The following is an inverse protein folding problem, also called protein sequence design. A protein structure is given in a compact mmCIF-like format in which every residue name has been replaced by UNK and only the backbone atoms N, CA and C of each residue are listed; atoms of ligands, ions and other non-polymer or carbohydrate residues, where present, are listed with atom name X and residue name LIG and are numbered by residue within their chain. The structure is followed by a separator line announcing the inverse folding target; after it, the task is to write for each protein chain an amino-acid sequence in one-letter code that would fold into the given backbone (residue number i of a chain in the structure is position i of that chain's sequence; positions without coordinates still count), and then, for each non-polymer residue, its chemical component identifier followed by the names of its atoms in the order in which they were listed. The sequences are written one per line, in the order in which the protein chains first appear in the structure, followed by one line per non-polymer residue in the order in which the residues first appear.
data_IF_270588019655
#
_entry.id   IF_270588019655
#
_cell.length_a   1.000
_cell.length_b   1.000
_cell.length_c   1.000
_cell.angle_alpha   90.00
_cell.angle_beta   90.00
_cell.angle_gamma   90.00
#
_symmetry.space_group_name_H-M   'P 1'
#
loop_
_entity.id
_entity.type
_entity.pdbx_description
1 polymer ?
#
# COMPACT_ATOMS: atom_id res chain seq x y z
N UNK A 1 21.59 17.03 25.53
CA UNK A 1 21.41 18.01 24.02
C UNK A 1 20.67 16.35 23.25
N UNK A 2 20.81 15.63 22.70
CA UNK A 2 20.47 15.07 22.07
C UNK A 2 19.09 13.84 22.97
N UNK A 3 18.96 13.55 24.08
CA UNK A 3 18.23 13.13 24.69
C UNK A 3 16.97 13.43 25.16
N UNK A 4 17.59 14.72 25.11
CA UNK A 4 16.39 16.09 25.95
C UNK A 4 15.40 16.28 24.41
N UNK A 5 15.90 16.68 23.53
CA UNK A 5 15.30 16.91 22.27
C UNK A 5 14.68 15.81 21.87
N UNK A 6 14.70 14.69 22.65
CA UNK A 6 14.08 13.45 21.87
C UNK A 6 12.31 13.45 22.97
N UNK A 7 12.51 13.70 24.29
CA UNK A 7 11.90 13.82 25.38
C UNK A 7 11.40 14.89 25.59
N UNK A 8 11.56 16.34 24.99
CA UNK A 8 11.11 17.29 24.28
C UNK A 8 10.17 16.96 23.55
N UNK A 9 10.15 16.48 22.07
CA UNK A 9 9.68 16.22 20.95
C UNK A 9 8.16 15.29 21.57
N UNK A 10 8.85 14.42 22.35
CA UNK A 10 7.85 13.40 22.75
C UNK A 10 6.40 13.80 23.75
N UNK A 11 6.54 15.30 24.57
CA UNK A 11 6.09 15.82 25.11
C UNK A 11 5.42 16.96 24.86
N UNK A 12 5.74 17.65 23.54
CA UNK A 12 4.99 18.21 22.72
C UNK A 12 4.08 17.40 21.95
N UNK A 13 4.16 16.36 21.31
CA UNK A 13 3.25 15.49 20.49
C UNK A 13 2.02 15.28 21.32
N UNK A 14 2.26 14.79 22.81
CA UNK A 14 1.09 14.42 23.55
C UNK A 14 0.71 15.78 24.43
N UNK A 15 1.20 17.45 24.06
CA UNK A 15 0.19 18.13 24.33
C UNK A 15 -0.42 18.53 23.26
N UNK A 16 0.37 18.20 22.18
CA UNK A 16 -0.96 18.38 20.43
C UNK A 16 -2.06 17.49 20.33
N UNK A 17 -1.80 16.55 21.05
CA UNK A 17 -2.61 15.49 20.99
C UNK A 17 -3.62 15.69 22.30
N UNK A 18 -3.54 16.22 23.41
CA UNK A 18 -4.46 16.49 24.00
C UNK A 18 -5.58 17.48 23.52
N UNK A 19 -4.77 18.45 23.06
CA UNK A 19 -5.86 19.66 22.23
C UNK A 19 -6.69 19.46 20.92
N UNK A 20 -5.81 18.51 20.40
CA UNK A 20 -6.96 17.99 19.40
C UNK A 20 -7.87 17.78 20.20
N UNK A 21 -7.85 16.42 21.28
CA UNK A 21 -8.92 16.00 21.78
C UNK A 21 -9.96 16.67 22.53
N UNK A 22 -9.25 17.97 22.61
CA UNK A 22 -10.24 18.57 23.68
C UNK A 22 -11.31 19.53 21.94
N UNK A 23 -10.36 19.80 21.18
CA UNK A 23 -10.99 20.53 19.59
C UNK A 23 -12.19 19.60 19.44
N UNK A 24 -12.00 18.03 19.25
CA UNK A 24 -13.13 17.14 18.53
C UNK A 24 -14.47 17.22 19.19
N UNK A 25 -13.95 17.54 20.82
CA UNK A 25 -15.46 17.45 21.66
C UNK A 25 -16.17 18.29 21.81
N UNK A 26 -15.86 19.39 20.49
CA UNK A 26 -16.34 20.63 20.38
C UNK A 26 -17.33 21.23 19.68
N UNK A 27 -16.76 20.11 18.48
CA UNK A 27 -17.30 20.22 17.32
C UNK A 27 -16.95 19.12 16.49
N UNK A 28 -18.00 17.85 16.52
CA UNK A 28 -17.35 16.59 15.75
C UNK A 28 -17.52 16.60 13.88
N UNK A 29 -17.71 17.58 14.00
CA UNK A 29 -17.73 18.10 11.88
C UNK A 29 -16.20 18.47 11.08
N UNK A 30 -15.44 19.26 12.59
CA UNK A 30 -14.68 20.34 11.94
C UNK A 30 -13.37 19.77 12.56
N UNK A 31 -12.47 20.18 12.08
CA UNK A 31 -11.01 19.65 12.25
C UNK A 31 -9.74 18.97 11.12
N UNK A 32 -9.02 18.45 11.14
CA UNK A 32 -8.11 17.68 9.89
C UNK A 32 -7.91 16.17 10.54
N UNK A 33 -7.68 15.45 9.74
CA UNK A 33 -7.17 13.64 9.28
C UNK A 33 -6.09 13.70 8.77
N UNK A 34 -5.37 13.12 9.04
CA UNK A 34 -4.03 12.65 8.61
C UNK A 34 -3.84 11.21 8.83
N UNK A 35 -3.76 10.79 6.96
CA UNK A 35 -3.30 9.40 6.77
C UNK A 35 -1.87 9.40 6.25
N UNK A 36 -1.02 8.07 6.50
CA UNK A 36 -0.16 7.75 5.92
C UNK A 36 -0.38 6.40 5.13
N UNK A 37 -0.26 6.50 3.73
CA UNK A 37 -0.24 5.06 3.55
C UNK A 37 0.53 4.77 2.24
N UNK A 38 0.72 3.58 1.81
CA UNK A 38 1.26 3.23 0.75
C UNK A 38 0.89 3.68 -0.95
N UNK A 39 1.39 3.63 -2.12
CA UNK A 39 0.75 4.14 -3.18
C UNK A 39 -0.17 3.42 -4.01
N UNK A 40 -0.34 2.02 -3.66
CA UNK A 40 -1.35 1.48 -4.04
C UNK A 40 -2.63 1.85 -3.43
N UNK A 41 -2.70 1.85 -1.73
CA UNK A 41 -3.66 2.15 -0.94
C UNK A 41 -3.91 2.99 -1.33
N UNK A 42 -3.34 4.26 -1.52
CA UNK A 42 -4.01 5.76 -2.11
C UNK A 42 -4.23 5.88 -3.36
N UNK A 43 -3.79 4.84 -4.44
CA UNK A 43 -4.29 5.26 -5.63
C UNK A 43 -5.66 4.29 -5.90
N UNK A 44 -5.76 3.04 -5.60
CA UNK A 44 -6.54 1.69 -5.94
C UNK A 44 -7.93 1.63 -4.49
N UNK A 45 -7.61 2.07 -3.44
CA UNK A 45 -8.06 1.42 -2.60
C UNK A 45 -8.94 2.63 -1.93
N UNK A 46 -8.09 3.57 -1.33
CA UNK A 46 -8.95 4.87 -0.55
C UNK A 46 -9.62 5.96 -1.35
N UNK A 47 -9.45 6.25 -2.61
CA UNK A 47 -10.62 6.89 -3.82
C UNK A 47 -12.21 7.18 -3.09
N UNK A 48 -12.71 6.10 -3.34
CA UNK A 48 -14.39 5.77 -3.36
C UNK A 48 -14.64 6.41 -1.65
N UNK A 49 -13.41 5.87 -1.06
CA UNK A 49 -13.37 5.85 0.94
C UNK A 49 -13.78 7.55 0.97
N UNK A 50 -12.65 7.76 0.47
CA UNK A 50 -12.50 9.60 0.65
C UNK A 50 -13.61 10.16 0.13
N UNK A 51 -13.69 9.97 -1.06
CA UNK A 51 -15.04 10.59 -1.53
C UNK A 51 -16.25 10.53 -0.81
N UNK A 52 -16.85 9.09 -0.07
CA UNK A 52 -17.96 9.14 0.57
C UNK A 52 -17.58 10.22 2.11
N UNK A 53 -16.12 9.80 2.92
CA UNK A 53 -16.25 10.77 4.08
C UNK A 53 -15.99 12.16 3.38
N UNK A 54 -15.85 12.27 2.68
CA UNK A 54 -15.91 14.00 2.45
C UNK A 54 -17.48 14.58 2.34
N UNK A 55 -18.05 13.43 1.43
CA UNK A 55 -19.62 13.74 1.44
C UNK A 55 -20.20 14.10 2.68
N UNK A 56 -20.19 13.00 3.91
CA UNK A 56 -20.13 13.55 4.93
C UNK A 56 -19.78 14.31 6.08
N UNK A 57 -18.68 14.57 6.03
CA UNK A 57 -17.69 15.34 6.83
C UNK A 57 -16.47 16.32 5.88
N UNK A 58 -18.01 17.92 5.38
CA UNK A 58 -17.51 18.54 4.58
C UNK A 58 -16.01 19.40 5.14
N UNK A 59 -16.31 19.99 5.87
CA UNK A 59 -15.80 20.74 6.55
C UNK A 59 -14.36 20.22 7.54
N UNK A 60 -13.98 18.80 6.98
CA UNK A 60 -12.70 17.95 7.59
C UNK A 60 -11.54 17.99 6.68
N UNK A 61 -10.69 18.97 7.12
CA UNK A 61 -9.11 18.40 5.98
C UNK A 61 -8.60 17.31 6.16
N UNK A 62 -8.45 16.43 4.76
CA UNK A 62 -7.69 15.81 4.96
C UNK A 62 -6.10 15.83 4.57
N UNK A 63 -5.63 15.29 5.03
CA UNK A 63 -3.83 15.02 5.01
C UNK A 63 -3.36 13.88 4.15
N UNK A 64 -2.75 13.27 3.51
CA UNK A 64 -2.31 12.31 3.41
C UNK A 64 -0.52 12.22 3.18
N UNK A 65 0.04 11.40 3.72
CA UNK A 65 1.19 10.91 3.42
C UNK A 65 1.14 9.86 2.63
N UNK A 66 2.45 9.73 1.71
CA UNK A 66 2.44 8.72 1.12
C UNK A 66 3.66 8.40 1.24
N UNK A 67 4.30 6.90 1.62
CA UNK A 67 5.74 6.57 1.71
C UNK A 67 5.87 5.18 1.98
N UNK A 68 7.56 4.78 2.19
CA UNK A 68 7.31 3.11 2.26
C UNK A 68 6.69 2.44 3.19
N UNK A 69 6.45 1.44 3.51
CA UNK A 69 5.88 0.63 5.14
C UNK A 69 6.88 1.15 5.99
N UNK A 70 7.57 0.84 6.11
CA UNK A 70 8.12 1.45 7.42
C UNK A 70 8.32 3.46 7.23
N UNK A 71 7.70 3.97 6.41
CA UNK A 71 8.03 5.64 6.91
C UNK A 71 6.64 5.45 7.15
N UNK A 72 5.51 4.88 6.73
CA UNK A 72 4.33 5.20 7.32
C UNK A 72 4.11 4.69 8.61
N UNK A 73 4.63 3.48 8.82
CA UNK A 73 4.77 3.35 9.86
C UNK A 73 5.52 3.99 11.38
N UNK A 74 6.47 4.64 10.88
CA UNK A 74 7.32 5.48 11.81
C UNK A 74 6.58 6.90 11.84
N UNK A 75 5.81 7.70 10.97
CA UNK A 75 4.76 8.61 11.06
C UNK A 75 3.60 8.54 11.82
N UNK A 76 3.33 6.90 12.05
CA UNK A 76 2.12 6.71 13.00
C UNK A 76 2.46 5.97 14.26
N UNK A 77 4.00 5.68 14.43
CA UNK A 77 4.33 5.72 15.68
C UNK A 77 4.74 6.77 16.27
N UNK A 78 5.13 8.29 15.51
CA UNK A 78 5.38 9.02 16.11
C UNK A 78 4.41 10.03 16.50
N UNK A 79 3.09 9.43 15.93
CA UNK A 79 1.90 10.58 15.96
C UNK A 79 1.93 11.79 15.03
N UNK A 80 2.68 11.80 13.68
CA UNK A 80 2.70 12.46 12.94
C UNK A 80 1.10 12.40 12.00
N UNK A 81 0.47 11.14 11.84
CA UNK A 81 -0.25 10.94 11.25
C UNK A 81 -1.54 10.22 12.63
N UNK A 82 -2.48 10.19 12.14
CA UNK A 82 -3.69 9.10 13.11
C UNK A 82 -3.69 8.28 12.59
N UNK A 83 -3.51 7.58 11.74
CA UNK A 83 -3.29 6.45 11.22
C UNK A 83 -2.63 5.79 9.99
N UNK A 84 -2.01 4.84 9.93
CA UNK A 84 -1.06 4.32 8.70
C UNK A 84 -2.15 3.10 8.27
N UNK A 85 -2.54 3.09 7.17
CA UNK A 85 -2.58 1.86 6.18
C UNK A 85 -1.42 1.47 5.06
N UNK A 86 -1.47 -0.09 5.48
CA UNK A 86 -0.17 -0.73 4.85
C UNK A 86 -0.45 -1.77 4.66
N UNK A 87 0.42 -2.62 3.81
CA UNK A 87 0.08 -4.19 3.23
C UNK A 87 1.07 -5.18 4.04
N UNK A 88 2.28 -4.43 4.42
CA UNK A 88 3.21 -5.50 4.81
C UNK A 88 3.92 -4.35 5.82
N UNK A 89 5.21 -4.75 6.88
CA UNK A 89 6.18 -4.43 7.63
C UNK A 89 6.13 -3.63 8.95
N UNK A 90 4.70 -4.08 9.12
CA UNK A 90 3.77 -3.64 10.69
C UNK A 90 4.70 -4.27 11.50
N UNK A 91 5.31 -5.48 11.44
CA UNK A 91 5.52 -6.67 12.79
C UNK A 91 6.40 -5.65 13.28
N UNK A 92 7.53 -5.13 13.03
CA UNK A 92 8.68 -4.63 13.64
C UNK A 92 8.15 -2.80 14.20
N UNK A 93 6.69 -2.96 14.73
CA UNK A 93 6.41 -1.69 15.28
C UNK A 93 5.61 -2.01 16.17
N UNK A 94 6.53 -2.22 17.53
CA UNK A 94 5.78 -2.37 18.94
C UNK A 94 4.39 -1.76 19.12
N UNK A 95 5.03 -0.36 19.22
CA UNK A 95 4.17 0.50 19.97
C UNK A 95 2.67 0.76 18.99
N UNK A 96 2.26 0.11 17.82
CA UNK A 96 1.34 0.18 16.92
C UNK A 96 0.23 -0.98 17.54
N UNK A 97 -0.92 -0.89 16.99
CA UNK A 97 -2.42 -1.49 17.05
C UNK A 97 -2.74 -1.58 15.49
N UNK A 98 -2.41 -3.13 15.83
CA UNK A 98 -2.73 -3.59 14.27
C UNK A 98 -4.32 -3.85 14.08
N UNK A 99 -5.10 -3.62 13.23
CA UNK A 99 -6.26 -3.68 12.82
C UNK A 99 -6.35 -4.28 11.26
N UNK A 100 -7.17 -5.29 11.27
CA UNK A 100 -7.38 -6.07 10.26
C UNK A 100 -8.29 -5.03 9.44
N UNK A 101 -8.22 -4.44 7.79
CA UNK A 101 -9.20 -3.72 7.11
C UNK A 101 -9.61 -4.16 6.18
N UNK A 102 -8.76 -5.31 4.93
CA UNK A 102 -9.60 -6.29 3.94
C UNK A 102 -8.72 -7.15 3.34
N UNK A 103 -9.09 -8.05 2.90
CA UNK A 103 -8.37 -8.85 2.04
C UNK A 103 -8.27 -8.55 0.41
N UNK A 104 -6.97 -8.77 -0.23
CA UNK A 104 -6.97 -8.56 -1.88
C UNK A 104 -6.05 -9.55 -2.08
N UNK A 105 -6.06 -9.81 -3.34
CA UNK A 105 -5.28 -10.92 -3.96
C UNK A 105 -4.62 -9.97 -5.00
N UNK A 106 -3.70 -11.13 -6.00
CA UNK A 106 -3.12 -10.45 -6.88
C UNK A 106 -3.70 -11.03 -8.20
N UNK A 107 -3.08 -10.38 -9.36
CA UNK A 107 -3.67 -10.50 -10.79
C UNK A 107 -2.26 -10.59 -11.47
N UNK A 108 -2.33 -11.40 -12.67
CA UNK A 108 -1.40 -11.99 -13.77
C UNK A 108 -1.76 -10.44 -14.82
N UNK A 109 -1.54 -9.71 -15.67
CA UNK A 109 -1.52 -8.74 -16.50
C UNK A 109 -0.20 -9.74 -17.57
N UNK A 110 -0.95 -9.53 -18.90
CA UNK A 110 0.09 -10.14 -19.58
C UNK A 110 0.15 -9.06 -21.09
N UNK A 111 0.77 -8.46 -21.77
CA UNK A 111 0.41 -7.95 -22.96
C UNK A 111 -0.72 -9.22 -24.07
N UNK A 112 -1.69 -8.10 -24.94
CA UNK A 112 -2.68 -8.30 -25.53
C UNK A 112 -2.25 -9.99 -26.18
N UNK A 113 -2.78 -10.69 -26.53
CA UNK A 113 -3.32 -12.05 -27.29
C UNK A 113 -1.72 -13.28 -26.56
N UNK A 114 -0.98 -12.95 -25.59
CA UNK A 114 -0.13 -13.53 -24.84
C UNK A 114 -0.78 -15.00 -24.88
N UNK A 115 -0.01 -16.16 -24.65
CA UNK A 115 -0.62 -17.69 -24.58
C UNK A 115 -1.02 -17.62 -23.03
N UNK A 116 -1.17 -17.05 -22.35
CA UNK A 116 -1.51 -17.35 -21.29
C UNK A 116 -2.64 -16.35 -20.36
N UNK A 117 -3.44 -15.45 -21.83
CA UNK A 117 -4.52 -15.36 -21.46
C UNK A 117 -5.49 -16.14 -22.23
N UNK A 118 -5.56 -16.90 -22.26
CA UNK A 118 -6.17 -18.16 -23.00
C UNK A 118 -5.93 -19.47 -22.35
N UNK A 119 -5.73 -19.18 -21.03
CA UNK A 119 -5.03 -20.67 -20.31
C UNK A 119 -7.03 -20.53 -18.78
N UNK A 120 -7.40 -21.33 -18.89
CA UNK A 120 -8.48 -21.39 -18.21
C UNK A 120 -7.71 -21.84 -16.73
N UNK A 121 -6.56 -22.45 -16.55
CA UNK A 121 -6.04 -22.75 -15.08
C UNK A 121 -5.18 -22.02 -15.46
N UNK A 122 -4.67 -21.09 -14.50
CA UNK A 122 -3.19 -20.59 -14.59
C UNK A 122 -2.27 -21.15 -13.47
N UNK A 123 -1.23 -21.72 -13.61
CA UNK A 123 -0.34 -22.23 -12.34
C UNK A 123 0.77 -21.35 -12.12
N UNK A 124 1.20 -21.44 -10.53
CA UNK A 124 2.22 -21.25 -10.74
C UNK A 124 4.04 -21.19 -11.39
N UNK A 125 3.88 -22.38 -12.38
CA UNK A 125 4.82 -22.91 -13.24
C UNK A 125 4.71 -21.90 -13.64
N UNK A 126 3.47 -21.72 -14.95
CA UNK A 126 3.25 -20.94 -15.74
C UNK A 126 3.72 -19.90 -15.57
N UNK A 127 3.82 -18.90 -14.92
CA UNK A 127 4.18 -17.35 -14.42
C UNK A 127 5.47 -17.77 -13.91
N UNK A 128 6.29 -18.36 -13.44
CA UNK A 128 7.51 -18.70 -12.98
C UNK A 128 8.39 -18.95 -14.37
N UNK A 129 7.84 -19.67 -15.38
CA UNK A 129 8.19 -19.87 -17.12
C UNK A 129 8.53 -18.79 -17.55
N UNK A 130 8.33 -17.53 -17.19
CA UNK A 130 8.11 -16.45 -18.26
C UNK A 130 8.64 -15.44 -17.71
N UNK A 131 9.37 -14.35 -18.46
CA UNK A 131 9.74 -13.24 -17.48
C UNK A 131 8.90 -12.02 -16.84
N UNK A 132 9.30 -11.51 -15.94
CA UNK A 132 8.44 -10.97 -14.70
C UNK A 132 8.56 -10.01 -14.39
N UNK A 133 7.59 -8.65 -14.82
CA UNK A 133 7.76 -7.65 -14.07
C UNK A 133 6.89 -7.16 -12.73
N UNK A 134 7.62 -7.03 -11.59
CA UNK A 134 6.43 -6.85 -10.51
C UNK A 134 7.17 -6.21 -9.29
N UNK A 135 6.38 -6.17 -8.23
CA UNK A 135 6.96 -4.96 -6.96
C UNK A 135 8.42 -5.37 -7.04
N UNK A 136 8.83 -4.74 -5.89
CA UNK A 136 10.33 -4.53 -5.30
C UNK A 136 9.98 -5.26 -3.86
N UNK A 137 11.18 -5.72 -3.31
CA UNK A 137 11.19 -6.33 -1.70
C UNK A 137 10.38 -5.42 -1.13
N UNK A 138 9.74 -5.95 -0.17
CA UNK A 138 9.28 -5.17 0.81
C UNK A 138 8.01 -4.17 0.47
N UNK A 139 7.41 -4.00 -0.68
CA UNK A 139 6.42 -3.30 -1.15
C UNK A 139 5.07 -4.43 -1.13
N UNK A 140 4.28 -3.91 -1.28
CA UNK A 140 2.91 -5.02 -2.01
C UNK A 140 2.59 -6.11 -1.47
N UNK A 141 3.26 -7.04 -0.31
CA UNK A 141 3.25 -8.32 -0.40
C UNK A 141 3.85 -8.88 -0.90
N UNK A 142 4.97 -8.87 -1.32
CA UNK A 142 6.24 -9.52 -2.11
C UNK A 142 6.85 -10.36 -1.94
N UNK A 143 7.36 -10.26 -0.09
CA UNK A 143 7.85 -11.54 0.33
C UNK A 143 6.56 -12.67 0.10
N UNK A 144 6.10 -12.61 0.63
CA UNK A 144 4.81 -13.26 0.46
C UNK A 144 4.71 -13.85 -0.92
N UNK A 145 4.92 -13.25 -1.81
CA UNK A 145 5.39 -13.86 -3.66
C UNK A 145 5.90 -15.02 -3.64
N UNK A 146 7.23 -14.25 -2.87
CA UNK A 146 8.38 -14.72 -3.47
C UNK A 146 8.40 -16.63 -2.03
N UNK A 147 7.95 -16.41 -1.08
CA UNK A 147 7.58 -17.56 -0.73
C UNK A 147 6.82 -18.70 -1.41
N UNK A 148 5.37 -17.94 -1.79
CA UNK A 148 4.74 -18.97 -3.14
C UNK A 148 5.18 -19.64 -3.80
N UNK A 149 6.15 -18.77 -4.43
CA UNK A 149 7.06 -19.68 -6.11
C UNK A 149 7.84 -20.92 -5.26
N UNK A 150 8.58 -20.14 -3.99
CA UNK A 150 9.30 -21.21 -3.08
C UNK A 150 9.14 -22.57 -2.79
N UNK A 151 7.44 -21.98 -2.21
CA UNK A 151 6.48 -23.72 -1.84
C UNK A 151 6.10 -24.26 -2.68
N UNK A 152 6.09 -23.89 -3.83
CA UNK A 152 5.96 -24.56 -5.49
C UNK A 152 6.93 -25.03 -6.23
N UNK A 153 8.11 -24.72 -5.21
CA UNK A 153 9.77 -25.67 -6.21
C UNK A 153 9.98 -24.78 -7.33
N UNK A 154 9.45 -23.66 -7.65
CA UNK A 154 9.59 -22.72 -8.42
C UNK A 154 10.64 -21.07 -8.23
N UNK A 155 11.73 -21.04 -9.17
CA UNK A 155 11.81 -19.69 -8.96
C UNK A 155 11.52 -18.53 -9.93
N UNK A 156 11.05 -17.32 -9.80
CA UNK A 156 10.83 -16.48 -10.64
C UNK A 156 12.19 -15.95 -11.83
N UNK A 157 12.00 -15.79 -13.08
CA UNK A 157 12.76 -14.85 -13.51
C UNK A 157 12.58 -13.53 -13.24
N UNK A 158 12.87 -12.63 -12.50
CA UNK A 158 12.08 -11.17 -12.35
C UNK A 158 13.35 -10.65 -13.28
N UNK A 159 12.95 -9.87 -13.80
CA UNK A 159 13.78 -9.29 -15.09
C UNK A 159 13.47 -7.53 -15.15
N UNK A 160 12.32 -7.22 -14.06
CA UNK A 160 12.10 -5.69 -13.99
C UNK A 160 11.63 -5.84 -12.37
N UNK A 161 11.28 -4.89 -11.65
CA UNK A 161 11.16 -4.60 -10.30
C UNK A 161 10.86 -2.93 -10.35
N UNK A 162 9.63 -2.51 -9.66
CA UNK A 162 9.43 -1.19 -9.38
C UNK A 162 8.39 -0.97 -7.86
N UNK A 163 8.10 -0.20 -7.38
CA UNK A 163 7.50 0.31 -6.41
C UNK A 163 5.96 0.51 -6.54
N UNK A 164 5.53 0.96 -7.85
CA UNK A 164 3.79 0.97 -7.86
C UNK A 164 3.85 0.63 -9.17
N UNK A 165 2.59 0.12 -9.53
CA UNK A 165 1.94 -0.71 -10.09
C UNK A 165 1.29 -0.18 -11.53
N UNK A 166 1.52 1.15 -12.14
CA UNK A 166 1.51 1.56 -13.12
C UNK A 166 2.50 1.72 -13.55
N UNK A 167 3.78 1.47 -13.40
CA UNK A 167 5.29 1.76 -13.70
C UNK A 167 5.23 0.24 -14.45
N UNK A 168 4.50 -1.11 -13.73
CA UNK A 168 4.51 -2.72 -13.76
C UNK A 168 4.02 -2.64 -14.77
N UNK A 169 2.72 -1.94 -15.25
CA UNK A 169 1.80 -2.16 -16.61
C UNK A 169 2.37 -1.26 -17.58
N UNK A 170 3.06 -0.48 -17.28
CA UNK A 170 4.08 0.47 -18.31
C UNK A 170 4.71 -0.68 -19.12
N UNK A 171 6.04 -1.50 -18.18
CA UNK A 171 6.93 -2.21 -18.93
C UNK A 171 6.41 -3.49 -19.23
N UNK A 172 5.08 -3.89 -18.94
CA UNK A 172 4.26 -4.99 -19.22
C UNK A 172 3.83 -4.59 -20.68
N UNK A 173 3.40 -3.99 -20.88
CA UNK A 173 2.77 -2.62 -22.35
C UNK A 173 4.10 -2.62 -23.17
N UNK A 174 5.36 -2.95 -22.56
CA UNK A 174 6.47 -2.42 -23.37
C UNK A 174 6.60 -3.68 -23.94
N UNK A 175 6.61 -5.20 -23.41
CA UNK A 175 6.73 -6.66 -23.79
C UNK A 175 7.91 -7.12 -22.84
N UNK A 176 8.70 -6.28 -21.50
CA UNK A 176 9.32 -6.34 -21.19
C UNK A 176 8.93 -8.26 -20.48
N UNK A 177 7.65 -8.24 -20.42
CA UNK A 177 7.41 -10.05 -19.48
C UNK A 177 5.93 -10.00 -19.14
N UNK A 178 5.46 -10.88 -18.58
CA UNK A 178 4.26 -10.56 -17.63
C UNK A 178 4.07 -9.95 -16.01
N UNK A 179 3.27 -9.44 -15.55
CA UNK A 179 3.08 -8.77 -14.46
C UNK A 179 2.23 -9.20 -13.35
N UNK A 180 3.17 -9.47 -12.42
CA UNK A 180 2.17 -9.22 -11.01
C UNK A 180 1.86 -8.37 -10.31
N UNK A 181 0.33 -8.02 -10.02
CA UNK A 181 0.15 -6.86 -9.61
C UNK A 181 -1.17 -7.21 -8.40
N UNK A 182 -1.21 -6.11 -7.30
CA UNK A 182 -2.59 -6.22 -6.86
C UNK A 182 -3.44 -5.72 -7.51
N UNK A 183 -4.61 -7.01 -7.76
CA UNK A 183 -6.05 -7.09 -8.24
C UNK A 183 -6.98 -5.67 -8.36
N UNK A 184 -6.94 -5.22 -7.03
CA UNK A 184 -7.90 -3.87 -6.86
C UNK A 184 -6.74 -2.60 -7.93
N UNK A 185 -5.71 -2.85 -8.34
CA UNK A 185 -4.98 -2.16 -9.41
C UNK A 185 -5.49 -2.21 -10.88
N UNK A 186 -5.87 -3.11 -11.30
CA UNK A 186 -6.33 -3.40 -12.70
C UNK A 186 -7.53 -2.89 -13.15
N UNK A 187 -7.74 -2.18 -14.00
CA UNK A 187 -8.73 -1.71 -14.63
C UNK A 187 -9.04 -2.05 -15.67
N UNK A 188 -10.35 -2.94 -15.89
CA UNK A 188 -11.05 -3.28 -17.45
C UNK A 188 -11.06 -2.78 -18.51
N UNK A 189 -11.25 -1.14 -18.28
CA UNK A 189 -11.53 -0.37 -19.55
C UNK A 189 -9.98 -0.03 -20.04
N UNK A 190 -8.70 0.45 -19.33
CA UNK A 190 -7.76 0.79 -19.35
C UNK A 190 -6.77 -0.30 -19.58
N UNK A 191 -6.92 -1.46 -18.95
CA UNK A 191 -6.17 -2.43 -19.04
C UNK A 191 -6.23 -3.75 -19.88
N UNK A 192 -7.23 -3.78 -20.51
CA UNK A 192 -7.47 -4.85 -21.45
C UNK A 192 -6.91 -4.57 -22.97
#
# INVERSE_FOLDING_TARGET
GQKIVEVAGEILQHVDNVKRLAQDYSEERQGSLSIATTHTQARYALPEVIRSFRAEYPDVVLHMNQGTPNQIAELAANGDVDFAIATEGMEHFNDLVMMPCYKWNRSIVVPRGHPLAEKDDLTLEDVAAQPLVTYVFGFTGRSRLDDAFKRGGHVPNVVFTATDTDVIKTYVRLGFGIGIIASMAFDPEADA
#
